data_IF_104068468964
#
_entry.id   IF_104068468964
#
_cell.length_a   1.000
_cell.length_b   1.000
_cell.length_c   1.000
_cell.angle_alpha   90.00
_cell.angle_beta   90.00
_cell.angle_gamma   90.00
#
_symmetry.space_group_name_H-M   'P 1'
#
loop_
_entity.id
_entity.type
_entity.pdbx_description
1 polymer ?
#
# COMPACT_ATOMS: atom_id res chain seq x y z
N UNK A 1 -53.27 -6.21 10.94
CA UNK A 1 -54.37 -7.35 10.97
C UNK A 1 -55.65 -6.84 11.95
N UNK A 2 -55.69 -7.01 13.00
CA UNK A 2 -56.32 -6.55 13.57
C UNK A 2 -57.33 -5.20 13.31
N UNK A 3 -56.10 -4.16 13.68
CA UNK A 3 -56.25 -3.00 13.25
C UNK A 3 -56.82 -2.18 11.77
N UNK A 4 -56.05 -3.38 10.77
CA UNK A 4 -57.02 -2.67 9.60
C UNK A 4 -58.62 -3.49 9.48
N UNK A 5 -58.60 -4.33 9.99
CA UNK A 5 -59.84 -4.91 9.91
C UNK A 5 -60.97 -3.77 10.78
N UNK A 6 -60.33 -3.02 11.77
CA UNK A 6 -61.27 -1.56 12.53
C UNK A 6 -61.20 -0.56 11.91
N UNK A 7 -60.76 -0.30 10.58
CA UNK A 7 -60.59 0.74 9.76
C UNK A 7 -59.50 2.09 9.94
N UNK A 8 -58.39 1.06 10.46
CA UNK A 8 -56.80 2.12 10.36
C UNK A 8 -56.71 1.89 9.10
N UNK A 9 -56.04 3.60 9.13
CA UNK A 9 -55.21 3.99 7.61
C UNK A 9 -54.23 3.62 7.73
N UNK A 10 -53.83 3.12 6.56
CA UNK A 10 -52.36 2.83 6.43
C UNK A 10 -51.46 4.49 5.96
N UNK A 11 -50.52 4.53 7.01
CA UNK A 11 -49.68 5.79 6.99
C UNK A 11 -48.23 5.62 5.71
N UNK A 12 -47.69 4.51 5.60
CA UNK A 12 -46.71 4.22 4.38
C UNK A 12 -45.38 3.24 4.96
N UNK A 13 -45.20 2.79 4.32
CA UNK A 13 -43.91 1.84 4.41
C UNK A 13 -44.19 0.32 5.52
N UNK A 14 -45.88 0.02 5.60
CA UNK A 14 -46.27 -1.13 6.20
C UNK A 14 -45.82 -2.18 5.32
N UNK A 15 -45.62 -1.90 4.45
CA UNK A 15 -46.16 -3.11 3.29
C UNK A 15 -44.14 -3.27 3.13
N UNK A 16 -43.43 -2.63 3.26
CA UNK A 16 -42.23 -3.09 2.94
C UNK A 16 -41.81 -3.74 4.28
N UNK A 17 -42.35 -2.51 5.63
CA UNK A 17 -41.83 -3.53 6.79
C UNK A 17 -42.45 -4.81 6.93
N UNK A 18 -43.32 -5.16 6.31
CA UNK A 18 -44.28 -6.67 6.21
C UNK A 18 -43.54 -7.72 5.57
N UNK A 19 -42.76 -7.50 4.86
CA UNK A 19 -42.02 -8.10 3.67
C UNK A 19 -40.60 -8.92 5.14
N UNK A 20 -40.37 -8.25 6.38
CA UNK A 20 -39.33 -8.90 7.33
C UNK A 20 -39.84 -9.96 8.23
N UNK A 21 -41.30 -10.16 7.85
CA UNK A 21 -41.88 -10.65 8.56
C UNK A 21 -42.08 -12.69 7.42
N UNK A 22 -41.59 -12.52 6.28
CA UNK A 22 -41.60 -13.39 5.36
C UNK A 22 -43.59 -14.41 5.27
N UNK A 23 -44.23 -13.43 5.24
CA UNK A 23 -45.62 -13.64 5.36
C UNK A 23 -46.66 -13.31 4.09
N UNK A 24 -46.34 -14.14 3.80
CA UNK A 24 -47.73 -13.92 2.56
C UNK A 24 -48.86 -13.18 2.31
N UNK A 25 -49.69 -14.29 3.47
CA UNK A 25 -50.90 -13.63 3.98
C UNK A 25 -51.28 -11.87 4.86
N UNK A 26 -50.37 -11.88 5.04
CA UNK A 26 -50.14 -10.38 5.59
C UNK A 26 -50.03 -9.44 4.72
N UNK A 27 -48.90 -9.71 3.47
CA UNK A 27 -48.79 -8.63 2.41
C UNK A 27 -49.97 -8.40 1.39
N UNK A 28 -50.62 -9.66 1.04
CA UNK A 28 -51.82 -9.87 0.53
C UNK A 28 -52.82 -9.10 0.74
N UNK A 29 -53.12 -9.47 2.07
CA UNK A 29 -53.79 -8.25 3.32
C UNK A 29 -53.74 -7.16 2.99
N UNK A 30 -52.54 -6.51 3.24
CA UNK A 30 -52.22 -5.29 3.25
C UNK A 30 -52.27 -4.98 1.69
N UNK A 31 -52.04 -5.50 0.38
CA UNK A 31 -52.17 -4.84 -0.81
C UNK A 31 -53.82 -4.63 -0.55
N UNK A 32 -54.38 -5.77 -0.68
CA UNK A 32 -56.08 -5.58 -0.56
C UNK A 32 -56.71 -4.65 0.18
N UNK A 33 -55.93 -3.83 1.38
CA UNK A 33 -56.74 -2.66 1.90
C UNK A 33 -55.82 -1.48 1.41
N UNK A 34 -55.42 -1.38 0.12
CA UNK A 34 -54.86 -0.36 -0.35
C UNK A 34 -53.41 0.56 0.31
N UNK A 35 -52.23 -0.59 0.42
CA UNK A 35 -51.39 -0.21 0.82
C UNK A 35 -50.23 0.29 -0.57
N UNK A 36 -49.61 1.30 -0.19
CA UNK A 36 -49.27 2.07 -1.46
C UNK A 36 -47.89 1.43 -2.24
N UNK A 37 -47.43 0.57 -2.98
CA UNK A 37 -46.54 0.18 -3.70
C UNK A 37 -44.91 0.62 -3.84
N UNK A 38 -45.31 2.05 -4.22
CA UNK A 38 -44.52 2.83 -4.11
C UNK A 38 -43.22 3.43 -2.67
N UNK A 39 -43.49 3.24 -1.43
CA UNK A 39 -43.35 3.09 -0.64
C UNK A 39 -41.87 2.68 -0.24
N UNK A 40 -41.05 3.51 0.46
CA UNK A 40 -39.20 2.63 0.61
C UNK A 40 -39.51 2.39 2.10
N UNK A 41 -38.74 1.46 2.74
CA UNK A 41 -38.13 1.90 4.08
C UNK A 41 -36.34 1.78 3.91
N UNK A 42 -36.25 2.24 4.70
CA UNK A 42 -34.29 2.38 4.37
C UNK A 42 -33.70 2.30 3.12
N UNK A 43 -34.72 3.13 2.19
CA UNK A 43 -34.53 3.43 0.74
C UNK A 43 -34.89 2.09 -0.40
N UNK A 44 -35.42 0.98 0.46
CA UNK A 44 -36.09 -0.37 -0.60
C UNK A 44 -37.69 -0.25 -0.70
N UNK A 45 -37.66 -0.92 -1.61
CA UNK A 45 -39.12 -1.00 -1.92
C UNK A 45 -39.53 -2.23 -1.56
N UNK A 46 -40.88 -2.75 -1.56
CA UNK A 46 -41.41 -4.13 -0.92
C UNK A 46 -40.71 -5.03 -1.57
N UNK A 47 -40.48 -5.08 -3.18
CA UNK A 47 -40.10 -6.00 -4.01
C UNK A 47 -38.35 -5.94 -3.33
N UNK A 48 -37.81 -5.17 -3.63
CA UNK A 48 -36.23 -4.95 -3.46
C UNK A 48 -36.05 -5.38 -1.28
N UNK A 49 -37.16 -5.32 -0.47
CA UNK A 49 -36.66 -5.90 0.61
C UNK A 49 -37.18 -7.38 0.35
N UNK A 50 -38.12 -8.02 0.41
CA UNK A 50 -38.67 -9.35 0.06
C UNK A 50 -37.05 -10.36 -0.72
N UNK A 51 -37.11 -9.93 -1.97
CA UNK A 51 -35.71 -10.74 -2.36
C UNK A 51 -34.70 -10.66 -1.60
N UNK A 52 -34.04 -9.26 -0.73
CA UNK A 52 -32.80 -9.29 0.08
C UNK A 52 -33.22 -10.10 1.28
N UNK A 53 -34.54 -9.91 1.67
CA UNK A 53 -34.80 -11.41 3.14
C UNK A 53 -34.64 -12.53 2.45
N UNK A 54 -34.58 -12.93 1.33
CA UNK A 54 -34.69 -14.42 0.52
C UNK A 54 -35.94 -14.90 0.47
N UNK A 55 -37.44 -13.97 0.54
CA UNK A 55 -38.78 -14.71 0.39
C UNK A 55 -38.78 -14.54 -0.88
N UNK A 56 -38.50 -15.66 -2.17
CA UNK A 56 -39.09 -16.31 -3.04
C UNK A 56 -41.00 -15.76 -3.32
N UNK A 57 -41.43 -16.38 -2.43
CA UNK A 57 -43.19 -16.54 -2.44
C UNK A 57 -43.25 -15.06 -2.50
N UNK A 58 -42.72 -14.23 -1.37
CA UNK A 58 -43.10 -12.82 -0.96
C UNK A 58 -43.16 -11.98 -2.42
N UNK A 59 -41.69 -11.99 -2.66
CA UNK A 59 -41.48 -11.40 -3.81
C UNK A 59 -42.22 -11.56 -4.91
N UNK A 60 -42.42 -13.27 -5.82
CA UNK A 60 -43.37 -13.32 -6.49
C UNK A 60 -44.58 -12.56 -6.71
N UNK A 61 -45.50 -12.56 -4.95
CA UNK A 61 -46.78 -12.16 -4.76
C UNK A 61 -46.97 -10.62 -4.92
N UNK A 62 -45.34 -9.94 -4.50
CA UNK A 62 -45.40 -8.63 -4.44
C UNK A 62 -46.01 -8.51 -6.12
N UNK A 63 -44.98 -9.21 -6.74
CA UNK A 63 -44.55 -8.84 -8.43
C UNK A 63 -45.80 -9.06 -9.40
N UNK A 64 -46.74 -10.00 -8.78
CA UNK A 64 -47.84 -10.71 -9.29
C UNK A 64 -49.48 -9.42 -8.91
N UNK A 65 -48.98 -8.75 -7.85
CA UNK A 65 -49.58 -7.80 -7.45
C UNK A 65 -50.00 -6.35 -7.94
N UNK A 66 -48.56 -6.10 -8.82
CA UNK A 66 -47.96 -5.02 -9.61
C UNK A 66 -47.68 -3.84 -8.81
N UNK A 67 -46.70 -4.48 -8.19
CA UNK A 67 -45.62 -3.37 -7.06
C UNK A 67 -44.55 -3.44 -8.28
N UNK A 68 -44.05 -2.24 -7.94
CA UNK A 68 -43.40 -1.18 -8.98
C UNK A 68 -41.64 -2.26 -9.18
N UNK A 69 -41.05 -1.84 -9.84
CA UNK A 69 -39.75 -2.68 -9.72
C UNK A 69 -38.54 -1.78 -10.42
N UNK A 70 -38.05 -0.98 -9.56
CA UNK A 70 -37.64 0.24 -9.66
C UNK A 70 -36.00 0.23 -10.14
N UNK A 71 -35.12 -0.94 -9.89
CA UNK A 71 -34.08 -1.48 -10.41
C UNK A 71 -33.30 -1.98 -9.17
N UNK A 72 -32.32 -3.24 -10.10
CA UNK A 72 -31.65 -3.89 -9.11
C UNK A 72 -32.15 -4.96 -8.66
N UNK A 73 -33.44 -5.01 -8.35
CA UNK A 73 -34.33 -6.34 -8.00
C UNK A 73 -34.13 -7.48 -8.76
N UNK A 74 -33.55 -7.12 -10.18
CA UNK A 74 -33.19 -8.49 -11.14
C UNK A 74 -32.05 -9.29 -10.71
N UNK A 75 -30.34 -8.35 -10.45
CA UNK A 75 -29.66 -8.73 -9.93
C UNK A 75 -29.56 -9.24 -8.81
N UNK A 76 -30.31 -9.09 -7.44
CA UNK A 76 -30.85 -9.28 -6.06
C UNK A 76 -31.27 -11.07 -6.61
N UNK A 77 -32.19 -11.29 -7.78
CA UNK A 77 -32.93 -12.59 -8.06
C UNK A 77 -31.61 -13.27 -8.47
N UNK A 78 -31.14 -12.96 -9.18
CA UNK A 78 -30.00 -13.75 -9.46
C UNK A 78 -28.59 -14.33 -8.40
N UNK A 79 -28.12 -13.33 -7.89
CA UNK A 79 -27.29 -13.43 -6.99
C UNK A 79 -27.85 -14.76 -5.73
N UNK A 80 -29.47 -14.66 -5.96
CA UNK A 80 -30.07 -15.43 -5.00
C UNK A 80 -30.22 -16.83 -5.60
N UNK A 81 -30.13 -16.94 -6.75
CA UNK A 81 -30.52 -18.00 -7.65
C UNK A 81 -31.99 -18.24 -7.77
N UNK A 82 -32.68 -17.67 -8.04
CA UNK A 82 -34.10 -17.23 -8.08
C UNK A 82 -34.36 -17.14 -9.90
N UNK A 83 -34.46 -18.32 -10.22
CA UNK A 83 -34.45 -17.56 -11.85
C UNK A 83 -35.95 -17.99 -12.12
N UNK A 84 -36.91 -18.56 -11.94
CA UNK A 84 -38.20 -18.13 -12.03
C UNK A 84 -38.78 -16.87 -11.62
N UNK A 85 -38.00 -16.42 -10.51
CA UNK A 85 -38.22 -14.66 -10.11
C UNK A 85 -37.64 -14.14 -11.16
N UNK A 86 -36.22 -14.58 -11.77
CA UNK A 86 -35.81 -13.35 -12.59
C UNK A 86 -36.86 -13.49 -13.89
N UNK A 87 -37.18 -14.24 -14.26
CA UNK A 87 -38.32 -14.96 -15.63
C UNK A 87 -39.55 -14.03 -15.22
N UNK A 88 -39.89 -14.15 -14.51
CA UNK A 88 -40.81 -13.04 -13.99
C UNK A 88 -40.72 -11.52 -13.70
N UNK A 89 -39.41 -11.11 -13.25
CA UNK A 89 -38.98 -9.69 -13.72
C UNK A 89 -38.68 -9.03 -15.09
N UNK A 90 -37.88 -10.68 -15.91
CA UNK A 90 -38.06 -9.99 -17.36
C UNK A 90 -39.64 -9.50 -17.82
N UNK A 91 -40.36 -10.39 -17.29
CA UNK A 91 -41.79 -10.49 -18.15
C UNK A 91 -42.50 -9.01 -17.82
N UNK A 92 -42.33 -8.59 -16.38
CA UNK A 92 -43.26 -7.72 -16.05
C UNK A 92 -42.65 -6.13 -16.11
N UNK A 93 -41.70 -6.00 -16.64
CA UNK A 93 -40.47 -4.57 -16.98
C UNK A 93 -40.17 -4.47 -18.42
N UNK A 94 -39.22 -3.61 -18.33
CA UNK A 94 -38.61 -3.57 -19.55
C UNK A 94 -36.77 -3.37 -19.68
N UNK A 95 -35.97 -3.48 -20.47
CA UNK A 95 -34.85 -4.24 -20.86
C UNK A 95 -33.79 -3.23 -19.93
N UNK A 96 -34.10 -1.53 -20.21
CA UNK A 96 -33.25 -0.39 -19.15
C UNK A 96 -33.43 -0.58 -17.40
N UNK A 97 -34.51 -1.43 -16.97
CA UNK A 97 -34.61 -1.79 -15.20
C UNK A 97 -33.52 -3.06 -15.33
N UNK A 98 -33.86 -3.75 -16.14
CA UNK A 98 -33.16 -5.28 -16.16
C UNK A 98 -31.40 -4.68 -15.82
N UNK A 99 -30.70 -4.21 -16.07
CA UNK A 99 -29.69 -3.72 -16.75
C UNK A 99 -29.15 -2.76 -15.64
N UNK A 100 -30.06 -2.51 -14.42
CA UNK A 100 -29.49 -1.29 -13.12
C UNK A 100 -29.20 -2.76 -12.05
N UNK A 101 -27.79 -1.83 -11.37
CA UNK A 101 -27.30 -2.42 -10.57
C UNK A 101 -27.80 -2.80 -9.61
N UNK A 102 -27.46 -3.97 -8.81
CA UNK A 102 -28.44 -4.37 -7.09
C UNK A 102 -27.72 -3.81 -6.43
N UNK A 103 -28.09 -4.06 -4.93
CA UNK A 103 -27.95 -3.20 -4.13
C UNK A 103 -26.74 -2.78 -3.71
N UNK A 104 -25.52 -3.38 -4.25
CA UNK A 104 -24.03 -3.69 -3.61
C UNK A 104 -23.54 -3.22 -5.02
N UNK A 105 -24.31 -2.76 -5.76
CA UNK A 105 -23.17 -2.26 -7.30
C UNK A 105 -23.26 -3.16 -8.40
N UNK A 106 -23.61 -4.40 -8.10
CA UNK A 106 -23.33 -5.46 -8.99
C UNK A 106 -24.06 -5.43 -10.27
N UNK A 107 -23.53 -6.00 -11.49
CA UNK A 107 -24.65 -6.24 -12.58
C UNK A 107 -25.36 -7.10 -12.23
N UNK A 108 -26.29 -7.72 -12.85
CA UNK A 108 -26.82 -8.89 -13.52
C UNK A 108 -26.11 -9.99 -13.75
N UNK A 109 -25.41 -9.70 -14.25
CA UNK A 109 -24.20 -10.87 -14.99
C UNK A 109 -23.25 -11.19 -14.20
N UNK A 110 -22.64 -10.13 -13.16
CA UNK A 110 -22.00 -10.09 -11.91
C UNK A 110 -22.76 -11.61 -10.67
N UNK A 111 -23.78 -10.51 -10.53
CA UNK A 111 -24.59 -11.27 -9.72
C UNK A 111 -24.65 -12.93 -10.06
N UNK A 112 -25.21 -13.11 -11.23
CA UNK A 112 -25.28 -14.79 -11.68
C UNK A 112 -24.12 -14.89 -11.67
N UNK A 113 -22.53 -14.89 -11.68
CA UNK A 113 -21.33 -15.36 -12.32
C UNK A 113 -20.99 -15.63 -10.60
N UNK A 114 -22.17 -15.11 -9.48
CA UNK A 114 -21.31 -15.32 -8.01
C UNK A 114 -22.05 -16.39 -7.10
N UNK A 115 -22.80 -17.14 -8.49
CA UNK A 115 -23.89 -18.11 -7.58
C UNK A 115 -23.22 -19.70 -7.77
N UNK A 116 -23.72 -20.54 -7.51
CA UNK A 116 -23.14 -21.93 -7.62
C UNK A 116 -23.79 -22.63 -8.87
N UNK A 117 -24.53 -21.88 -9.52
CA UNK A 117 -25.53 -22.29 -10.23
C UNK A 117 -25.19 -21.56 -11.71
N UNK A 118 -23.99 -21.94 -12.31
CA UNK A 118 -23.64 -21.79 -13.17
C UNK A 118 -24.50 -21.32 -14.62
N UNK A 119 -25.37 -22.28 -14.61
CA UNK A 119 -26.39 -21.78 -15.88
C UNK A 119 -27.06 -21.01 -16.21
N UNK A 120 -27.40 -20.02 -15.05
CA UNK A 120 -28.05 -18.85 -14.84
C UNK A 120 -27.36 -17.81 -15.76
N UNK A 121 -25.41 -18.05 -15.44
CA UNK A 121 -25.09 -16.92 -16.18
C UNK A 121 -24.41 -17.28 -17.50
N UNK A 122 -24.43 -18.89 -17.76
CA UNK A 122 -24.81 -19.54 -18.99
C UNK A 122 -25.66 -18.81 -20.38
N UNK A 123 -27.19 -18.89 -19.34
CA UNK A 123 -28.17 -18.24 -20.13
C UNK A 123 -28.62 -16.81 -20.95
N UNK A 124 -27.96 -16.36 -19.54
CA UNK A 124 -27.49 -14.58 -19.79
C UNK A 124 -26.56 -14.68 -21.44
N UNK A 125 -25.32 -15.44 -20.97
CA UNK A 125 -24.28 -15.10 -22.34
C UNK A 125 -24.64 -15.94 -23.39
N UNK A 126 -25.75 -16.83 -23.60
CA UNK A 126 -26.23 -17.54 -24.86
C UNK A 126 -27.23 -16.26 -25.26
N UNK A 127 -27.77 -15.30 -25.17
CA UNK A 127 -28.25 -14.48 -25.85
C UNK A 127 -27.78 -13.47 -26.81
N UNK A 128 -28.13 -13.23 -27.97
CA UNK A 128 -27.51 -12.31 -28.80
C UNK A 128 -27.00 -10.86 -28.89
N UNK A 129 -27.30 -10.42 -27.41
CA UNK A 129 -27.36 -9.38 -27.10
C UNK A 129 -26.26 -9.24 -26.24
N UNK A 130 -25.85 -10.39 -25.96
CA UNK A 130 -25.02 -10.53 -24.47
C UNK A 130 -23.21 -9.65 -24.96
N UNK A 131 -23.02 -9.15 -23.80
CA UNK A 131 -21.63 -8.08 -24.18
C UNK A 131 -20.65 -8.43 -22.99
N UNK A 132 -19.55 -8.53 -23.26
CA UNK A 132 -18.64 -9.04 -22.30
C UNK A 132 -17.81 -8.00 -21.29
N UNK A 133 -18.68 -8.18 -19.64
CA UNK A 133 -18.45 -7.78 -18.20
C UNK A 133 -17.26 -8.04 -17.48
N UNK A 134 -16.25 -6.76 -17.64
CA UNK A 134 -15.05 -7.20 -16.74
C UNK A 134 -15.27 -7.47 -15.18
N UNK A 135 -16.22 -6.99 -14.96
CA UNK A 135 -16.63 -6.90 -13.52
C UNK A 135 -17.08 -8.03 -13.41
N UNK A 136 -17.72 -8.86 -14.09
CA UNK A 136 -18.64 -10.28 -14.89
C UNK A 136 -17.39 -11.19 -14.69
N UNK A 137 -16.68 -11.11 -15.57
CA UNK A 137 -15.57 -11.66 -15.74
C UNK A 137 -14.35 -12.08 -14.11
N UNK A 138 -14.32 -10.83 -13.40
CA UNK A 138 -13.93 -11.00 -12.51
C UNK A 138 -14.43 -12.05 -10.82
N UNK A 139 -16.39 -11.16 -11.01
CA UNK A 139 -16.83 -12.25 -10.74
C UNK A 139 -16.72 -13.76 -11.04
N UNK A 140 -16.37 -14.28 -12.20
CA UNK A 140 -16.37 -15.57 -12.93
C UNK A 140 -15.02 -16.31 -11.66
N UNK A 141 -13.93 -15.54 -12.39
CA UNK A 141 -12.90 -15.84 -11.91
C UNK A 141 -12.31 -15.91 -9.97
N UNK A 142 -13.48 -14.90 -9.41
CA UNK A 142 -13.88 -15.35 -8.02
C UNK A 142 -14.54 -16.31 -7.61
N UNK A 143 -15.31 -16.92 -8.45
CA UNK A 143 -15.85 -18.00 -7.88
C UNK A 143 -15.22 -19.24 -8.56
N UNK A 144 -14.32 -19.30 -9.10
CA UNK A 144 -14.02 -20.13 -9.88
C UNK A 144 -12.55 -20.52 -8.72
N UNK A 145 -12.17 -20.08 -8.43
CA UNK A 145 -11.24 -20.26 -7.67
C UNK A 145 -11.65 -21.42 -6.24
N UNK A 146 -12.75 -21.16 -5.73
CA UNK A 146 -13.34 -21.71 -4.81
C UNK A 146 -14.09 -22.95 -5.57
N UNK A 147 -14.32 -23.07 -6.24
CA UNK A 147 -15.40 -23.97 -7.32
C UNK A 147 -14.52 -24.94 -7.73
N UNK A 148 -13.16 -24.29 -8.54
CA UNK A 148 -13.09 -25.45 -9.69
C UNK A 148 -13.26 -25.33 -10.78
N UNK A 149 -13.99 -24.69 -11.26
CA UNK A 149 -15.23 -24.19 -12.50
C UNK A 149 -15.02 -23.34 -12.97
N UNK A 150 -14.25 -23.07 -14.19
CA UNK A 150 -13.74 -22.41 -14.93
C UNK A 150 -14.57 -22.08 -16.72
N UNK A 151 -15.55 -22.81 -16.71
CA UNK A 151 -16.48 -22.48 -17.74
C UNK A 151 -17.41 -21.52 -18.14
N UNK A 152 -17.63 -20.55 -16.90
CA UNK A 152 -17.99 -19.13 -17.12
C UNK A 152 -16.60 -18.38 -17.36
N UNK A 153 -15.60 -18.64 -17.19
CA UNK A 153 -14.26 -18.12 -17.40
C UNK A 153 -14.19 -17.52 -18.96
N UNK A 154 -14.31 -19.18 -19.07
CA UNK A 154 -14.06 -19.22 -20.91
C UNK A 154 -14.53 -18.95 -21.82
N UNK A 155 -16.31 -18.82 -20.52
CA UNK A 155 -17.25 -18.09 -22.00
C UNK A 155 -17.29 -17.00 -21.75
N UNK A 156 -17.16 -16.34 -20.81
CA UNK A 156 -16.74 -14.53 -20.78
C UNK A 156 -15.63 -14.32 -21.93
N UNK A 157 -14.46 -14.99 -21.84
CA UNK A 157 -13.61 -14.79 -22.74
C UNK A 157 -13.78 -15.14 -23.96
N UNK A 158 -14.46 -15.84 -24.66
CA UNK A 158 -14.98 -15.99 -26.28
C UNK A 158 -15.36 -14.68 -26.69
N UNK A 159 -16.48 -14.11 -25.46
CA UNK A 159 -17.13 -12.49 -25.95
C UNK A 159 -16.23 -11.94 -25.93
N UNK A 160 -15.05 -11.27 -25.24
CA UNK A 160 -13.81 -10.58 -25.16
C UNK A 160 -13.69 -9.81 -26.59
N UNK A 161 -13.79 -8.49 -26.43
CA UNK A 161 -13.35 -8.30 -27.60
C UNK A 161 -11.82 -7.69 -27.69
N UNK A 162 -10.80 -8.09 -28.66
CA UNK A 162 -9.40 -8.10 -28.58
C UNK A 162 -8.83 -6.49 -27.78
N UNK A 163 -9.13 -5.69 -27.95
CA UNK A 163 -9.15 -4.36 -28.10
C UNK A 163 -9.25 -3.19 -27.13
N UNK A 164 -9.38 -3.58 -25.88
CA UNK A 164 -9.36 -2.56 -24.57
C UNK A 164 -8.59 -3.18 -23.49
N UNK A 165 -8.32 -2.41 -22.81
CA UNK A 165 -7.83 -2.47 -21.12
C UNK A 165 -9.17 -2.20 -20.10
N UNK A 166 -9.55 -3.66 -19.69
CA UNK A 166 -11.22 -3.07 -18.81
C UNK A 166 -10.56 -3.17 -17.17
N UNK A 167 -11.49 -2.58 -16.54
CA UNK A 167 -10.85 -2.51 -15.27
C UNK A 167 -10.72 -3.12 -14.49
N UNK A 168 -11.15 -4.77 -14.40
CA UNK A 168 -10.75 -5.82 -13.41
C UNK A 168 -10.28 -6.74 -14.05
N UNK A 169 -9.73 -7.25 -14.79
CA UNK A 169 -9.06 -8.10 -15.82
C UNK A 169 -7.56 -9.05 -15.12
N UNK A 170 -6.64 -7.41 -14.82
CA UNK A 170 -5.75 -7.62 -14.00
C UNK A 170 -6.35 -8.16 -12.51
N UNK A 171 -7.53 -7.54 -11.93
CA UNK A 171 -8.15 -7.88 -10.58
C UNK A 171 -8.17 -9.67 -10.30
N UNK A 172 -8.97 -10.20 -11.49
CA UNK A 172 -9.15 -11.57 -12.17
C UNK A 172 -7.52 -12.19 -12.04
N UNK A 173 -6.78 -12.09 -12.75
CA UNK A 173 -4.96 -12.31 -12.28
C UNK A 173 -4.72 -12.08 -11.06
N UNK A 174 -4.87 -10.95 -10.22
CA UNK A 174 -4.64 -10.97 -9.17
C UNK A 174 -5.11 -11.80 -8.08
N UNK A 175 -6.78 -12.16 -8.29
CA UNK A 175 -7.26 -13.26 -7.66
C UNK A 175 -6.76 -14.66 -7.66
N UNK A 176 -6.40 -14.86 -9.22
CA UNK A 176 -5.88 -16.30 -9.41
C UNK A 176 -4.63 -16.45 -8.60
N UNK A 177 -3.81 -15.31 -8.73
CA UNK A 177 -2.39 -15.39 -8.60
C UNK A 177 -2.46 -15.42 -6.40
N UNK A 178 -3.36 -14.64 -5.96
CA UNK A 178 -3.18 -14.72 -4.40
C UNK A 178 -3.83 -16.19 -3.98
N UNK A 179 -4.97 -17.31 -4.70
CA UNK A 179 -4.92 -18.15 -4.11
C UNK A 179 -4.53 -19.08 -4.85
N UNK A 180 -3.38 -19.06 -5.46
CA UNK A 180 -2.41 -20.16 -6.54
C UNK A 180 -2.87 -20.76 -7.33
N UNK A 181 -4.02 -20.71 -8.00
CA UNK A 181 -4.36 -21.66 -9.20
C UNK A 181 -3.85 -21.07 -10.21
N UNK A 182 -3.24 -21.92 -10.45
CA UNK A 182 -2.49 -22.65 -11.63
C UNK A 182 -2.78 -22.53 -13.39
N UNK A 183 -3.96 -23.08 -13.06
CA UNK A 183 -4.74 -23.71 -13.85
C UNK A 183 -5.35 -22.01 -14.39
N UNK A 184 -6.24 -21.25 -13.48
CA UNK A 184 -6.62 -19.83 -13.89
C UNK A 184 -6.00 -19.14 -14.28
N UNK A 185 -4.21 -19.20 -13.53
CA UNK A 185 -3.40 -18.35 -14.17
C UNK A 185 -3.22 -18.66 -15.56
N UNK A 186 -3.19 -20.08 -15.80
CA UNK A 186 -2.70 -20.25 -17.45
C UNK A 186 -3.31 -20.20 -18.34
N UNK A 187 -4.94 -19.93 -17.90
CA UNK A 187 -6.06 -19.39 -18.91
C UNK A 187 -6.03 -17.92 -19.10
N UNK A 188 -6.05 -17.42 -18.27
CA UNK A 188 -6.05 -16.04 -17.94
C UNK A 188 -4.71 -15.37 -19.12
N UNK A 189 -3.64 -16.25 -18.91
CA UNK A 189 -2.26 -15.33 -19.39
C UNK A 189 -2.50 -16.15 -21.01
N UNK A 190 -3.49 -16.86 -21.50
CA UNK A 190 -3.69 -17.35 -22.11
C UNK A 190 -4.17 -16.47 -23.54
N UNK A 191 -5.05 -15.13 -22.38
CA UNK A 191 -6.19 -14.55 -23.38
C UNK A 191 -6.18 -13.45 -23.31
N UNK A 192 -4.53 -13.29 -23.44
CA UNK A 192 -4.32 -12.10 -23.54
C UNK A 192 -4.77 -10.77 -22.82
N UNK A 193 -4.51 -11.48 -21.65
CA UNK A 193 -5.35 -10.22 -20.42
C UNK A 193 -4.42 -9.20 -20.29
N UNK A 194 -4.72 -8.54 -20.45
CA UNK A 194 -3.46 -6.61 -20.42
C UNK A 194 -2.99 -6.43 -18.96
N UNK A 195 -1.82 -6.26 -18.66
CA UNK A 195 -1.68 -4.92 -18.01
C UNK A 195 -2.19 -4.10 -17.63
N UNK A 196 -2.03 -3.93 -16.51
CA UNK A 196 -3.30 -3.28 -15.17
C UNK A 196 -3.36 -3.37 -14.20
N UNK A 197 -3.29 -2.00 -13.44
CA UNK A 197 -3.67 -2.03 -12.11
C UNK A 197 -5.09 -2.92 -11.43
N UNK A 198 -4.24 -4.14 -10.84
CA UNK A 198 -5.50 -5.01 -10.16
C UNK A 198 -6.06 -4.42 -8.50
N UNK A 199 -7.00 -4.95 -8.24
CA UNK A 199 -7.48 -4.95 -7.01
C UNK A 199 -7.55 -6.10 -6.12
N UNK A 200 -6.79 -5.53 -5.21
CA UNK A 200 -6.27 -6.31 -3.58
C UNK A 200 -7.60 -5.68 -2.60
N UNK A 201 -7.88 -7.51 -2.45
CA UNK A 201 -8.80 -7.37 -0.84
C UNK A 201 -7.84 -7.51 0.28
N UNK A 202 -8.75 -6.63 1.29
CA UNK A 202 -7.60 -6.45 2.36
C UNK A 202 -8.01 -8.26 3.15
N UNK A 203 -7.12 -8.81 3.82
CA UNK A 203 -7.08 -10.03 4.15
C UNK A 203 -7.56 -10.28 5.70
N UNK A 204 -8.25 -8.57 6.54
CA UNK A 204 -8.65 -8.83 7.48
C UNK A 204 -10.22 -9.12 7.40
N UNK A 205 -10.73 -8.94 6.34
CA UNK A 205 -12.38 -9.14 5.76
C UNK A 205 -12.20 -10.53 5.80
N UNK A 206 -12.03 -11.28 6.06
CA UNK A 206 -12.58 -12.85 5.58
C UNK A 206 -13.78 -12.71 6.30
N UNK A 207 -14.95 -12.16 6.15
CA UNK A 207 -16.66 -12.91 5.59
C UNK A 207 -16.71 -13.24 4.45
N UNK A 208 -17.10 -14.40 4.54
CA UNK A 208 -17.47 -15.22 3.53
C UNK A 208 -18.66 -14.44 2.76
N UNK A 209 -18.44 -13.14 2.62
CA UNK A 209 -19.42 -11.89 1.95
C UNK A 209 -19.59 -12.62 0.48
N UNK A 210 -20.84 -12.51 -0.26
CA UNK A 210 -20.91 -13.14 -1.38
C UNK A 210 -20.90 -11.63 -2.42
N UNK A 211 -20.44 -10.76 -1.99
CA UNK A 211 -20.15 -9.40 -2.97
C UNK A 211 -19.42 -9.47 -3.69
N UNK A 212 -19.09 -8.40 -5.08
CA UNK A 212 -18.39 -7.78 -5.54
C UNK A 212 -17.45 -6.72 -4.83
N UNK A 213 -16.63 -7.17 -3.94
CA UNK A 213 -15.59 -6.65 -3.25
C UNK A 213 -14.64 -5.57 -4.07
N UNK A 214 -14.39 -6.44 -5.67
CA UNK A 214 -13.77 -4.86 -6.27
C UNK A 214 -14.64 -4.16 -6.76
N UNK A 215 -15.84 -3.79 -6.21
CA UNK A 215 -16.72 -2.70 -6.47
C UNK A 215 -16.19 -1.48 -5.14
N UNK A 216 -16.13 -1.98 -4.24
CA UNK A 216 -15.90 -1.39 -2.72
C UNK A 216 -14.08 -0.10 -3.09
N UNK A 217 -14.94 0.76 -2.40
CA UNK A 217 -13.59 2.23 -2.60
C UNK A 217 -12.67 1.52 -1.59
N UNK A 218 -12.94 0.76 -0.23
CA UNK A 218 -11.36 0.71 0.21
C UNK A 218 -10.66 -0.26 -0.45
N UNK A 219 -11.09 -0.96 -1.88
CA UNK A 219 -9.80 -1.63 -2.11
C UNK A 219 -8.75 -1.39 -2.92
N UNK A 220 -7.49 -1.94 -1.98
CA UNK A 220 -6.29 -1.58 -2.51
C UNK A 220 -5.88 -2.39 -3.41
N UNK A 221 -5.50 -0.76 -4.83
CA UNK A 221 -4.66 -0.92 -5.88
C UNK A 221 -3.17 -1.46 -5.81
N UNK A 222 -2.96 -2.18 -6.72
CA UNK A 222 -1.73 -3.31 -6.80
C UNK A 222 -1.78 -3.89 -8.02
N UNK A 223 -0.58 -3.88 -8.53
CA UNK A 223 -0.52 -4.96 -9.72
C UNK A 223 -0.48 -6.09 -9.30
N UNK A 224 -1.12 -7.60 -10.21
CA UNK A 224 -1.13 -8.54 -10.31
C UNK A 224 0.19 -9.30 -9.65
N UNK A 225 1.56 -9.05 -10.39
CA UNK A 225 2.80 -9.35 -10.28
C UNK A 225 3.18 -8.66 -8.30
N UNK A 226 2.47 -7.43 -7.87
CA UNK A 226 2.53 -7.42 -6.64
C UNK A 226 2.23 -8.44 -6.02
N UNK A 227 0.35 -8.94 -5.77
CA UNK A 227 0.24 -10.01 -5.16
C UNK A 227 0.49 -11.29 -5.62
N UNK A 228 1.21 -11.62 -6.60
CA UNK A 228 1.80 -12.80 -6.57
C UNK A 228 3.45 -12.70 -6.14
N UNK A 229 4.01 -11.99 -6.02
CA UNK A 229 5.47 -11.83 -5.32
C UNK A 229 4.75 -11.89 -3.34
N UNK A 230 3.60 -11.44 -2.86
CA UNK A 230 3.59 -11.67 -1.89
C UNK A 230 3.01 -12.84 -1.49
N UNK A 231 2.65 -14.13 -2.33
CA UNK A 231 2.19 -15.04 -1.95
C UNK A 231 3.86 -16.21 -1.76
N UNK A 232 4.87 -15.45 -2.48
CA UNK A 232 5.87 -16.32 -2.03
C UNK A 232 6.17 -17.24 -3.49
N UNK A 233 5.38 -17.57 -4.12
CA UNK A 233 5.17 -18.21 -5.45
C UNK A 233 6.25 -17.71 -6.72
N UNK A 234 7.46 -18.01 -6.97
CA UNK A 234 7.95 -17.77 -7.47
C UNK A 234 7.47 -18.15 -9.32
N UNK A 235 7.08 -19.38 -9.34
CA UNK A 235 6.68 -19.93 -10.87
C UNK A 235 5.34 -18.85 -11.01
N UNK A 236 4.53 -18.43 -10.14
CA UNK A 236 3.15 -17.64 -10.17
C UNK A 236 4.42 -16.02 -11.17
N UNK A 237 4.97 -15.63 -10.59
CA UNK A 237 5.28 -14.27 -10.86
C UNK A 237 6.70 -14.58 -12.27
N UNK A 238 7.46 -15.68 -12.39
CA UNK A 238 7.57 -16.22 -13.97
C UNK A 238 6.83 -16.05 -14.66
N UNK A 239 5.19 -16.73 -14.75
CA UNK A 239 4.51 -16.89 -15.20
C UNK A 239 4.20 -15.42 -16.23
N UNK A 240 3.79 -14.77 -14.85
CA UNK A 240 3.52 -13.25 -15.54
C UNK A 240 3.91 -12.30 -16.27
N UNK A 241 5.53 -12.31 -15.77
CA UNK A 241 6.69 -11.99 -16.48
C UNK A 241 6.54 -12.30 -17.56
N UNK A 242 6.71 -13.78 -17.76
CA UNK A 242 6.66 -14.26 -19.32
C UNK A 242 5.89 -13.68 -20.56
N UNK A 243 4.31 -13.00 -19.78
CA UNK A 243 3.44 -12.16 -20.57
C UNK A 243 3.76 -11.20 -20.91
N UNK A 244 5.06 -10.22 -20.97
CA UNK A 244 5.19 -9.30 -20.45
C UNK A 244 4.50 -8.12 -20.04
N UNK A 245 4.05 -8.31 -18.49
CA UNK A 245 3.45 -7.42 -17.52
C UNK A 245 4.83 -6.94 -16.93
N UNK A 246 4.83 -5.56 -16.78
CA UNK A 246 6.06 -4.53 -16.47
C UNK A 246 6.18 -4.56 -14.92
N UNK A 247 6.84 -4.97 -14.32
CA UNK A 247 6.42 -4.79 -12.49
C UNK A 247 6.33 -3.40 -11.86
N UNK A 248 5.53 -3.09 -10.60
CA UNK A 248 5.17 -2.26 -10.82
C UNK A 248 5.93 -1.63 -9.24
N UNK A 249 5.85 -0.11 -8.74
CA UNK A 249 6.87 0.19 -7.65
C UNK A 249 6.30 -0.65 -6.77
N UNK A 250 5.50 -1.09 -6.18
CA UNK A 250 4.45 -1.77 -5.65
C UNK A 250 5.51 -3.47 -5.36
N UNK A 251 5.63 -4.07 -6.54
CA UNK A 251 6.27 -5.12 -6.95
C UNK A 251 7.70 -4.90 -6.04
N UNK A 252 8.54 -4.01 -6.71
CA UNK A 252 10.33 -3.95 -6.20
C UNK A 252 9.71 -3.73 -4.46
N UNK A 253 8.58 -2.66 -4.29
CA UNK A 253 9.43 -2.85 -2.77
C UNK A 253 8.50 -3.55 -2.01
N UNK A 254 7.66 -4.67 -2.03
CA UNK A 254 7.64 -6.03 -1.75
C UNK A 254 8.99 -6.85 -1.59
N UNK A 255 9.63 -6.52 -2.83
CA UNK A 255 10.95 -7.44 -2.65
C UNK A 255 11.69 -7.38 -1.61
N UNK A 256 11.51 -5.84 -1.14
CA UNK A 256 12.56 -5.54 -0.23
C UNK A 256 12.34 -5.79 1.96
N UNK A 257 10.75 -6.28 1.49
CA UNK A 257 10.37 -6.60 2.73
C UNK A 257 10.30 -8.40 2.42
N UNK A 258 11.34 -8.80 3.12
CA UNK A 258 11.18 -10.57 2.63
C UNK A 258 10.12 -11.07 3.61
N UNK A 259 9.23 -11.79 3.06
CA UNK A 259 8.67 -13.12 4.17
C UNK A 259 9.08 -14.05 4.81
N UNK A 260 8.83 -14.55 5.72
CA UNK A 260 9.61 -15.78 6.61
C UNK A 260 9.25 -16.77 5.42
N UNK A 261 8.08 -16.63 4.03
CA UNK A 261 7.82 -18.12 3.22
C UNK A 261 8.35 -18.23 1.51
N UNK A 262 8.81 -19.07 1.11
CA UNK A 262 8.85 -18.85 -0.22
C UNK A 262 10.76 -18.87 -0.70
N UNK A 263 9.86 -18.49 -1.85
CA UNK A 263 11.59 -18.23 -3.09
C UNK A 263 11.57 -16.63 -3.39
N UNK A 264 11.68 -16.15 -2.30
CA UNK A 264 11.84 -14.46 -2.56
C UNK A 264 12.90 -13.98 -2.52
N UNK A 265 14.27 -14.63 -2.63
CA UNK A 265 15.33 -14.20 -3.50
C UNK A 265 15.09 -14.43 -5.11
N UNK A 266 14.60 -15.52 -5.56
CA UNK A 266 13.90 -15.79 -6.90
C UNK A 266 13.37 -14.93 -7.39
N UNK A 267 11.78 -14.93 -6.91
CA UNK A 267 11.33 -13.53 -7.01
C UNK A 267 11.97 -12.12 -7.29
N UNK A 268 13.22 -11.41 -6.32
CA UNK A 268 13.61 -10.43 -6.31
C UNK A 268 14.43 -10.70 -7.56
N UNK A 269 15.15 -11.60 -8.07
CA UNK A 269 15.78 -11.78 -9.17
C UNK A 269 14.98 -11.76 -10.67
N UNK A 270 13.52 -12.33 -10.67
CA UNK A 270 12.85 -11.87 -11.71
C UNK A 270 12.33 -10.96 -11.52
N UNK A 271 12.07 -10.31 -10.60
CA UNK A 271 11.43 -8.48 -10.79
C UNK A 271 12.49 -7.79 -11.03
N UNK A 272 13.55 -7.73 -10.77
CA UNK A 272 15.08 -7.06 -10.91
C UNK A 272 15.47 -7.01 -12.30
N UNK A 273 15.37 -8.25 -12.79
CA UNK A 273 15.77 -8.61 -14.07
C UNK A 273 14.85 -8.09 -15.13
N UNK A 274 13.51 -7.90 -14.66
CA UNK A 274 12.37 -7.60 -15.72
C UNK A 274 12.48 -5.93 -15.26
N UNK A 275 12.28 -5.08 -14.35
CA UNK A 275 12.57 -3.83 -14.12
C UNK A 275 13.54 -3.65 -13.11
N UNK A 276 14.75 -2.85 -13.76
CA UNK A 276 15.74 -2.95 -12.82
C UNK A 276 15.03 -1.27 -11.41
N UNK A 277 15.73 -1.48 -10.49
CA UNK A 277 15.36 -0.51 -9.29
C UNK A 277 15.54 0.76 -9.59
N UNK A 278 16.14 0.79 -10.81
CA UNK A 278 16.63 3.02 -11.34
C UNK A 278 15.40 2.94 -11.90
N UNK A 279 14.28 2.45 -12.13
CA UNK A 279 13.62 2.55 -13.74
C UNK A 279 11.90 3.26 -12.66
N UNK A 280 12.22 3.39 -11.23
CA UNK A 280 11.13 3.88 -10.75
C UNK A 280 10.76 5.12 -9.79
N UNK A 281 11.79 5.05 -10.03
CA UNK A 281 12.33 7.13 -10.02
C UNK A 281 12.81 7.09 -8.33
N UNK A 282 13.16 8.51 -7.62
CA UNK A 282 13.45 8.54 -6.52
C UNK A 282 13.07 8.29 -5.33
N UNK A 283 11.70 7.95 -5.16
CA UNK A 283 11.13 7.37 -4.23
C UNK A 283 11.37 6.08 -3.89
N UNK A 284 11.54 5.16 -5.19
CA UNK A 284 11.94 4.51 -4.94
C UNK A 284 13.39 4.26 -4.02
N UNK A 285 14.54 5.11 -4.78
CA UNK A 285 15.51 5.00 -3.96
C UNK A 285 15.69 5.23 -2.37
N UNK A 286 14.46 6.13 -1.93
CA UNK A 286 14.65 6.54 -0.48
C UNK A 286 14.07 5.26 -0.02
N UNK A 287 12.69 4.77 -0.30
CA UNK A 287 12.17 2.75 0.50
C UNK A 287 13.72 2.13 0.43
N UNK A 288 14.26 1.88 -0.81
CA UNK A 288 15.70 0.81 -0.79
C UNK A 288 16.56 1.20 0.31
N UNK A 289 16.87 2.14 0.95
CA UNK A 289 17.70 2.75 1.82
C UNK A 289 17.07 2.53 3.23
N UNK A 290 15.93 2.43 3.31
CA UNK A 290 15.32 1.80 4.74
C UNK A 290 15.86 0.11 4.67
N UNK A 291 16.09 -0.94 4.51
CA UNK A 291 16.98 -1.68 4.57
C UNK A 291 18.35 -1.25 4.80
N UNK A 292 19.08 -0.15 4.97
CA UNK A 292 20.06 0.34 5.66
C UNK A 292 19.33 0.15 7.30
N UNK A 293 18.23 0.85 7.74
CA UNK A 293 18.33 0.97 9.33
C UNK A 293 17.51 -0.59 9.56
N UNK A 294 17.65 -1.48 8.87
CA UNK A 294 16.94 -3.06 9.18
C UNK A 294 18.11 -3.42 8.86
N UNK A 295 19.55 -3.05 8.70
CA UNK A 295 20.66 -4.06 8.53
C UNK A 295 20.81 -5.03 8.08
N UNK A 296 19.81 -5.34 6.71
CA UNK A 296 20.15 -5.69 5.55
C UNK A 296 20.73 -5.80 4.89
N UNK A 297 22.21 -6.40 4.82
CA UNK A 297 23.36 -6.51 4.19
C UNK A 297 23.37 -6.46 2.93
N UNK A 298 22.60 -8.12 2.62
CA UNK A 298 22.69 -8.92 1.07
C UNK A 298 21.84 -7.97 0.62
N UNK A 299 20.76 -7.37 0.68
CA UNK A 299 20.26 -6.06 -0.18
C UNK A 299 20.75 -5.28 -0.55
N UNK A 300 21.17 -4.55 0.77
CA UNK A 300 22.46 -3.71 0.20
C UNK A 300 23.20 -3.96 -1.26
N UNK A 301 23.88 -4.72 -1.08
CA UNK A 301 24.81 -5.26 -1.96
C UNK A 301 24.16 -5.38 -3.01
N UNK A 302 22.91 -6.27 -3.15
CA UNK A 302 22.20 -6.44 -4.44
C UNK A 302 21.65 -5.37 -5.05
N UNK A 303 21.14 -4.44 -4.39
CA UNK A 303 20.59 -3.00 -4.84
C UNK A 303 22.12 -2.08 -5.36
N UNK A 304 23.20 -2.63 -4.72
CA UNK A 304 24.02 -1.76 -5.44
C UNK A 304 24.96 -2.51 -6.69
N UNK A 305 24.79 -4.15 -7.04
CA UNK A 305 24.73 -4.57 -8.14
C UNK A 305 24.15 -4.33 -8.96
N UNK A 306 22.58 -4.27 -8.79
CA UNK A 306 21.30 -3.43 -9.87
C UNK A 306 21.78 -2.14 -10.27
N UNK A 307 22.42 -1.52 -9.98
CA UNK A 307 23.09 -0.16 -10.44
C UNK A 307 23.02 1.06 -9.48
N UNK A 308 21.81 0.56 -8.23
CA UNK A 308 21.51 1.87 -7.61
C UNK A 308 22.54 2.88 -6.95
N UNK A 309 22.68 4.04 -7.81
CA UNK A 309 23.28 5.12 -7.21
C UNK A 309 23.63 5.22 -5.54
N UNK A 310 24.81 4.66 -5.47
CA UNK A 310 25.34 4.93 -3.75
C UNK A 310 25.22 6.66 -2.77
N UNK A 311 25.28 7.53 -3.84
CA UNK A 311 25.01 8.64 -3.79
C UNK A 311 23.75 8.89 -3.56
N UNK A 312 22.78 8.92 -4.21
CA UNK A 312 21.39 9.37 -4.41
C UNK A 312 21.12 9.69 -3.31
N UNK A 313 20.18 11.06 -3.10
CA UNK A 313 19.99 11.59 -1.90
C UNK A 313 18.40 11.20 -1.56
N UNK A 314 18.24 10.66 -0.65
CA UNK A 314 17.03 10.57 0.03
C UNK A 314 16.33 11.64 0.77
N UNK A 315 14.63 11.00 0.85
CA UNK A 315 14.16 12.17 1.66
C UNK A 315 14.78 12.54 2.85
N UNK A 316 14.56 13.86 2.79
CA UNK A 316 15.35 14.87 4.11
C UNK A 316 16.80 15.20 3.26
N UNK A 317 17.30 14.91 2.23
CA UNK A 317 18.56 15.25 1.60
C UNK A 317 19.84 14.34 2.20
N UNK A 318 19.73 12.92 2.86
CA UNK A 318 20.79 12.26 3.45
C UNK A 318 21.08 11.72 2.09
N UNK A 319 22.53 11.09 2.63
CA UNK A 319 22.69 10.13 1.45
C UNK A 319 22.76 8.40 2.16
N UNK A 320 23.39 7.83 1.62
CA UNK A 320 23.46 6.18 2.01
C UNK A 320 23.60 5.80 3.09
N UNK A 321 25.47 6.53 2.88
CA UNK A 321 26.25 6.60 3.40
C UNK A 321 26.33 7.21 5.15
N UNK A 322 25.80 8.30 4.80
CA UNK A 322 25.19 9.21 6.45
C UNK A 322 23.71 8.44 6.83
N UNK A 323 23.10 7.99 6.54
CA UNK A 323 21.98 7.10 7.17
C UNK A 323 22.79 5.45 7.99
N UNK A 324 23.96 5.06 7.27
CA UNK A 324 24.30 3.60 7.66
C UNK A 324 24.99 4.13 9.25
N UNK A 325 25.68 5.18 9.24
CA UNK A 325 26.23 5.46 9.92
C UNK A 325 25.31 6.29 11.26
N UNK A 326 24.55 6.81 10.71
CA UNK A 326 23.47 7.02 11.57
C UNK A 326 22.90 5.83 12.60
N UNK A 327 22.52 4.59 12.04
CA UNK A 327 22.28 3.75 12.24
C UNK A 327 23.57 3.15 13.04
N UNK A 328 24.35 3.27 13.46
CA UNK A 328 25.42 2.82 13.58
C UNK A 328 26.13 1.34 13.19
N UNK A 329 26.22 1.36 11.93
CA UNK A 329 25.84 -0.38 10.72
C UNK A 329 27.51 -0.39 10.12
N UNK A 330 27.99 -0.51 10.99
CA UNK A 330 29.81 -0.87 10.46
C UNK A 330 29.69 -1.02 9.38
N UNK A 331 29.34 -2.46 8.83
CA UNK A 331 28.92 -3.38 7.49
C UNK A 331 28.27 -2.60 6.80
N UNK A 332 27.26 -2.04 6.76
CA UNK A 332 26.45 -1.36 5.76
C UNK A 332 27.37 -0.05 5.46
N UNK A 333 28.19 0.75 6.12
CA UNK A 333 29.30 1.84 5.63
C UNK A 333 30.38 1.05 4.95
N UNK A 334 30.79 -0.63 5.02
CA UNK A 334 31.88 -0.78 4.74
C UNK A 334 30.91 -1.28 3.02
N UNK A 335 30.63 -2.19 3.00
CA UNK A 335 29.57 -2.10 2.02
C UNK A 335 29.53 -1.08 0.57
N UNK A 336 29.21 0.24 1.19
CA UNK A 336 29.18 1.82 0.50
C UNK A 336 30.13 2.13 0.24
N UNK A 337 30.76 2.67 0.96
CA UNK A 337 32.36 2.41 0.67
C UNK A 337 33.05 2.10 -0.35
N UNK A 338 32.91 0.88 -0.15
CA UNK A 338 33.87 -0.29 -1.16
C UNK A 338 32.90 -0.44 -2.50
N UNK A 339 31.92 0.43 -2.57
CA UNK A 339 31.29 0.99 -3.46
C UNK A 339 31.01 1.89 -4.21
N UNK A 340 31.91 2.85 -3.35
CA UNK A 340 32.83 4.36 -3.84
C UNK A 340 31.41 5.53 -3.47
N UNK A 341 30.84 5.34 -2.77
CA UNK A 341 30.13 6.38 -1.98
C UNK A 341 30.99 7.39 -1.13
N UNK A 342 30.42 8.62 -1.82
CA UNK A 342 30.75 10.07 -1.34
C UNK A 342 30.99 10.19 0.25
N UNK A 343 32.24 9.48 0.61
CA UNK A 343 32.58 9.86 2.23
C UNK A 343 32.43 11.19 2.85
N UNK A 344 32.60 12.53 1.70
CA UNK A 344 32.74 13.70 1.99
C UNK A 344 31.46 14.42 1.34
N UNK A 345 30.38 13.85 1.48
CA UNK A 345 29.09 14.43 0.93
C UNK A 345 28.41 15.35 1.88
N UNK A 346 28.29 16.64 1.62
CA UNK A 346 28.22 17.29 2.11
C UNK A 346 26.40 16.88 3.35
N UNK A 347 26.20 17.88 4.06
CA UNK A 347 25.14 17.79 5.39
C UNK A 347 24.17 18.28 4.38
N UNK A 348 22.96 17.93 4.37
CA UNK A 348 21.14 18.55 4.19
C UNK A 348 21.45 19.33 5.07
N UNK A 349 20.33 20.78 4.52
CA UNK A 349 20.53 21.85 4.74
C UNK A 349 19.91 22.05 6.21
N UNK A 350 19.00 21.33 6.19
CA UNK A 350 17.85 21.52 7.81
C UNK A 350 18.73 20.53 8.61
N UNK A 351 19.20 20.82 9.56
CA UNK A 351 19.86 19.28 10.25
C UNK A 351 20.47 18.20 10.24
N UNK A 352 21.21 18.66 8.97
CA UNK A 352 21.81 17.58 8.01
C UNK A 352 23.28 17.47 8.96
N UNK A 353 24.21 16.14 8.59
CA UNK A 353 25.47 16.10 9.26
C UNK A 353 26.49 15.43 7.83
N UNK A 354 27.44 15.41 8.07
CA UNK A 354 28.51 14.39 7.21
C UNK A 354 28.65 13.72 7.89
N UNK A 355 29.07 12.04 6.72
CA UNK A 355 29.56 10.88 7.65
C UNK A 355 30.11 11.15 9.23
N UNK A 356 31.02 11.75 8.90
CA UNK A 356 32.01 12.29 10.14
C UNK A 356 31.42 12.79 11.27
N UNK A 357 30.52 13.62 11.07
CA UNK A 357 29.78 14.56 11.80
C UNK A 357 29.00 13.69 12.91
N UNK A 358 28.17 12.97 11.96
CA UNK A 358 27.21 12.04 12.29
C UNK A 358 27.98 10.90 13.55
N UNK A 359 29.04 10.26 12.96
CA UNK A 359 29.60 9.46 13.57
C UNK A 359 30.45 10.09 15.36
N UNK A 360 30.97 11.26 14.59
CA UNK A 360 31.59 11.85 16.17
C UNK A 360 30.08 12.37 17.09
N UNK A 361 29.14 12.61 16.47
CA UNK A 361 28.16 12.94 17.92
C UNK A 361 27.33 11.97 18.26
N UNK A 362 27.25 10.92 17.68
CA UNK A 362 27.01 9.18 18.12
C UNK A 362 28.07 8.23 18.96
N UNK A 363 29.44 8.97 18.77
CA UNK A 363 30.39 8.53 19.04
C UNK A 363 30.87 7.26 18.66
N UNK A 364 31.05 6.92 17.76
CA UNK A 364 31.03 5.58 16.86
C UNK A 364 32.19 5.57 16.18
N UNK A 365 33.29 5.27 17.40
CA UNK A 365 34.60 4.97 17.16
C UNK A 365 35.15 4.56 15.85
N UNK A 366 34.44 3.12 15.71
CA UNK A 366 35.27 2.45 14.94
C UNK A 366 34.26 2.65 13.56
N UNK A 367 33.31 3.22 13.13
CA UNK A 367 32.83 4.19 12.47
C UNK A 367 33.90 5.42 11.59
N UNK A 368 34.22 5.79 12.60
CA UNK A 368 34.99 6.98 12.53
C UNK A 368 36.76 6.68 12.03
N UNK A 369 36.94 5.80 12.39
CA UNK A 369 38.47 5.55 12.25
C UNK A 369 38.13 4.46 10.83
N UNK A 370 37.15 3.68 10.18
CA UNK A 370 37.29 3.49 8.82
C UNK A 370 36.74 4.67 8.05
N UNK A 371 35.91 5.67 8.25
CA UNK A 371 36.53 7.36 7.28
C UNK A 371 37.46 8.30 7.46
N UNK A 372 38.28 8.01 8.63
CA UNK A 372 38.93 8.61 8.47
C UNK A 372 40.30 8.17 7.74
N UNK A 373 40.41 6.66 7.39
CA UNK A 373 41.21 5.75 6.49
C UNK A 373 40.84 6.46 5.01
N UNK A 374 39.46 6.47 4.11
CA UNK A 374 39.04 6.72 3.69
C UNK A 374 39.43 8.69 3.44
N UNK A 375 40.14 9.06 4.11
CA UNK A 375 40.17 10.71 3.61
C UNK A 375 38.87 11.78 3.93
N UNK A 376 38.20 10.98 4.95
CA UNK A 376 37.20 11.71 5.52
C UNK A 376 38.13 13.10 6.21
N UNK A 377 37.15 14.43 5.44
CA UNK A 377 37.24 15.64 6.11
C UNK A 377 36.60 16.64 7.46
N UNK A 378 37.86 16.15 8.33
CA UNK A 378 37.33 16.47 9.98
C UNK A 378 36.83 17.65 10.25
N UNK A 379 37.28 18.61 9.50
CA UNK A 379 36.64 20.14 9.47
C UNK A 379 35.84 20.00 8.47
N UNK A 380 34.87 19.88 7.81
CA UNK A 380 33.56 19.96 7.26
C UNK A 380 32.89 20.41 7.72
N UNK A 381 31.81 21.82 7.02
CA UNK A 381 31.66 22.56 7.63
C UNK A 381 30.00 21.97 8.13
N UNK A 382 29.68 22.61 9.22
CA UNK A 382 28.44 22.19 9.88
C UNK A 382 26.96 22.40 8.61
N UNK A 383 26.10 21.74 9.04
CA UNK A 383 24.51 22.20 8.18
C UNK A 383 24.23 23.60 8.46
N UNK A 384 23.52 24.25 7.15
CA UNK A 384 23.23 25.78 7.91
C UNK A 384 22.49 26.05 8.73
N UNK A 385 21.60 24.96 9.50
CA UNK A 385 20.64 25.64 10.80
C UNK A 385 20.66 24.07 11.22
N UNK A 386 21.16 24.29 12.73
CA UNK A 386 21.15 23.39 13.88
C UNK A 386 22.27 22.39 13.34
N UNK A 387 23.32 22.38 12.46
CA UNK A 387 24.13 21.75 12.52
C UNK A 387 25.38 22.02 13.50
N UNK A 388 26.17 21.01 13.46
CA UNK A 388 27.60 20.45 14.29
C UNK A 388 28.97 20.19 13.20
N UNK A 389 29.79 20.86 13.77
CA UNK A 389 31.10 20.17 13.27
C UNK A 389 31.35 19.20 14.17
N UNK A 390 32.22 17.91 13.36
CA UNK A 390 33.02 16.94 14.23
C UNK A 390 33.44 17.23 15.63
N UNK A 391 33.98 18.22 16.00
CA UNK A 391 34.46 18.16 17.11
C UNK A 391 33.34 19.03 18.12
N UNK A 392 32.28 19.75 17.75
CA UNK A 392 31.46 20.51 18.37
C UNK A 392 30.50 19.31 19.01
N UNK A 393 30.03 18.75 17.86
CA UNK A 393 28.83 17.42 17.87
C UNK A 393 29.89 16.61 19.13
N UNK A 394 30.87 16.46 19.03
CA UNK A 394 31.85 14.86 19.56
C UNK A 394 31.57 15.72 21.20
N UNK A 395 31.94 17.17 21.78
CA UNK A 395 31.70 18.35 22.60
C UNK A 395 30.39 18.04 23.38
N UNK A 396 29.02 18.42 22.41
CA UNK A 396 28.25 18.28 22.71
C UNK A 396 27.21 17.42 23.37
N UNK A 397 27.83 16.13 22.81
CA UNK A 397 27.40 14.78 23.58
C UNK A 397 28.00 14.22 24.39
N UNK A 398 29.52 14.76 24.73
CA UNK A 398 30.45 14.25 25.98
C UNK A 398 31.46 12.86 25.37
N UNK A 399 31.44 12.94 24.18
CA UNK A 399 32.36 12.00 23.51
C UNK A 399 33.77 11.90 23.94
N UNK A 400 34.31 11.49 24.76
CA UNK A 400 35.58 11.71 25.80
C UNK A 400 36.57 11.23 24.53
N UNK A 401 36.32 10.28 23.93
CA UNK A 401 37.52 9.84 23.28
C UNK A 401 37.74 9.78 21.84
N UNK A 402 36.23 10.60 21.24
CA UNK A 402 35.99 10.91 19.58
C UNK A 402 36.77 12.33 20.19
N UNK A 403 36.73 12.67 20.90
CA UNK A 403 36.99 14.05 21.31
C UNK A 403 38.43 14.04 21.41
N UNK A 404 39.40 13.35 22.32
CA UNK A 404 40.71 13.04 22.24
C UNK A 404 41.21 12.27 20.71
N UNK A 405 40.22 11.65 20.24
CA UNK A 405 40.54 10.95 18.83
C UNK A 405 40.50 12.28 17.21
N UNK A 406 39.81 13.55 17.54
CA UNK A 406 39.90 14.52 16.53
C UNK A 406 40.95 15.40 17.02
N UNK A 407 41.34 15.77 18.14
CA UNK A 407 42.47 16.80 18.82
C UNK A 407 43.69 15.88 18.51
N UNK A 408 44.02 14.33 18.33
CA UNK A 408 44.91 13.63 17.44
C UNK A 408 45.08 14.00 16.25
N UNK A 409 44.08 13.52 15.47
CA UNK A 409 43.87 13.82 14.05
C UNK A 409 44.21 15.14 13.68
N UNK A 410 44.73 16.26 14.45
CA UNK A 410 44.91 17.64 14.08
C UNK A 410 43.90 18.75 13.99
N UNK A 411 42.25 17.93 14.28
CA UNK A 411 41.18 19.41 13.96
C UNK A 411 41.71 20.73 13.92
N UNK A 412 41.10 21.67 13.48
CA UNK A 412 41.98 23.23 13.54
C UNK A 412 40.82 23.74 14.45
N UNK A 413 41.84 24.41 15.30
CA UNK A 413 41.16 24.61 16.81
C UNK A 413 41.83 26.46 16.69
N UNK A 414 42.26 26.48 15.69
CA UNK A 414 43.07 28.35 15.79
C UNK A 414 42.76 28.79 14.05
N UNK A 415 42.53 30.05 14.02
CA UNK A 415 42.28 30.65 12.59
C UNK A 415 40.88 30.47 12.32
N UNK A 416 40.60 29.90 11.29
CA UNK A 416 39.30 29.63 10.87
C UNK A 416 38.34 28.84 11.69
N UNK A 417 38.84 27.68 12.21
CA UNK A 417 38.61 26.92 13.53
C UNK A 417 38.29 27.54 15.24
N UNK A 418 38.84 28.22 15.05
CA UNK A 418 38.75 28.87 16.40
C UNK A 418 37.32 29.09 16.88
N UNK A 419 36.86 29.59 16.28
CA UNK A 419 34.93 30.31 16.45
C UNK A 419 34.71 28.38 16.59
N UNK A 420 34.35 27.62 16.53
CA UNK A 420 34.22 26.32 16.19
C UNK A 420 34.54 25.63 17.92
N UNK A 421 36.12 25.89 17.63
CA UNK A 421 36.58 25.30 19.08
C UNK A 421 36.13 25.78 20.32
N UNK A 422 36.02 27.16 19.94
CA UNK A 422 34.86 27.88 21.52
C UNK A 422 33.92 27.38 21.77
N UNK A 423 33.02 27.09 21.02
CA UNK A 423 31.81 26.21 20.92
C UNK A 423 31.44 25.09 21.40
N UNK A 424 32.35 24.29 20.88
CA UNK A 424 32.67 22.64 21.37
C UNK A 424 32.63 23.35 22.96
N UNK A 425 33.85 23.71 23.66
CA UNK A 425 34.24 23.94 24.71
C UNK A 425 32.36 23.95 25.39
N UNK A 426 31.93 25.18 24.97
CA UNK A 426 30.56 25.93 25.84
C UNK A 426 29.54 25.18 25.70
N UNK A 427 29.86 24.02 24.33
CA UNK A 427 28.76 23.27 24.46
C UNK A 427 28.81 22.00 25.56
N UNK A 428 30.23 21.62 25.09
CA UNK A 428 30.36 20.53 26.70
C UNK A 428 30.18 21.31 27.66
N UNK A 429 30.48 22.11 28.77
CA UNK A 429 29.85 22.92 29.77
C UNK A 429 28.67 22.90 29.90
N UNK A 430 27.54 23.12 28.51
CA UNK A 430 26.20 23.60 28.96
C UNK A 430 25.23 22.10 29.08
N UNK A 431 25.89 21.55 28.21
CA UNK A 431 25.75 19.80 28.66
C UNK A 431 26.20 18.91 29.84
N UNK A 432 27.21 19.33 30.55
CA UNK A 432 27.64 19.38 31.74
C UNK A 432 28.72 18.15 31.37
N UNK A 433 29.32 17.87 30.63
CA UNK A 433 30.53 17.68 30.07
C UNK A 433 31.62 18.13 30.26
N UNK A 434 31.99 17.53 31.69
CA UNK A 434 33.16 19.20 32.04
C UNK A 434 34.73 18.31 32.15
N UNK A 435 34.23 16.94 32.03
CA UNK A 435 35.66 16.38 31.48
C UNK A 435 36.27 16.55 29.84
N UNK A 436 35.27 17.05 29.19
CA UNK A 436 35.68 16.97 27.81
C UNK A 436 35.83 18.36 27.62
N UNK A 437 35.19 19.02 28.23
CA UNK A 437 35.28 20.72 28.66
C UNK A 437 36.80 20.74 28.90
N UNK A 438 37.43 20.67 30.12
CA UNK A 438 38.19 20.56 31.07
C UNK A 438 39.69 19.85 29.83
N UNK A 439 39.70 18.91 29.19
CA UNK A 439 40.65 18.34 27.87
C UNK A 439 40.53 19.36 27.35
N UNK A 440 39.69 19.98 26.67
CA UNK A 440 39.87 20.91 25.39
C UNK A 440 40.18 22.34 26.20
N UNK A 441 40.12 23.01 26.94
CA UNK A 441 40.23 23.80 27.73
C UNK A 441 42.00 24.16 28.04
N UNK A 442 42.38 22.64 28.20
CA UNK A 442 43.75 22.13 28.42
C UNK A 442 44.43 21.40 27.34
N UNK A 443 43.82 21.93 25.99
CA UNK A 443 44.64 21.22 24.87
C UNK A 443 45.60 22.32 24.29
N UNK A 444 45.21 23.41 23.97
CA UNK A 444 46.05 24.42 23.81
C UNK A 444 46.02 25.82 24.47
N UNK A 445 47.55 26.65 24.34
CA UNK A 445 47.47 27.80 25.15
C UNK A 445 46.09 28.43 24.58
N UNK A 446 45.29 29.25 25.88
CA UNK A 446 44.31 29.93 25.67
C UNK A 446 45.05 31.80 25.50
N UNK A 447 44.29 32.10 24.24
CA UNK A 447 44.78 33.75 23.77
C UNK A 447 43.73 34.66 24.41
N UNK A 448 44.40 35.75 24.32
CA UNK A 448 43.09 36.89 24.34
C UNK A 448 41.60 37.34 23.62
N UNK A 449 42.17 36.46 21.81
CA UNK A 449 41.24 36.47 21.07
C UNK A 449 40.09 35.24 21.24
N UNK A 450 40.48 34.29 21.92
CA UNK A 450 39.80 33.19 22.40
C UNK A 450 38.54 33.97 23.12
N UNK A 451 39.54 34.64 24.22
CA UNK A 451 38.85 35.19 25.19
C UNK A 451 36.88 36.08 24.38
N UNK A 452 37.97 36.63 23.64
CA UNK A 452 37.06 37.62 22.45
C UNK A 452 35.88 36.61 21.92
N UNK A 453 36.24 35.49 21.35
CA UNK A 453 35.17 34.69 20.83
C UNK A 453 34.04 34.37 21.70
N UNK A 454 34.61 33.44 22.72
CA UNK A 454 33.71 33.24 23.92
C UNK A 454 33.12 34.40 24.38
N UNK A 455 33.24 35.79 24.64
CA UNK A 455 32.19 36.57 25.48
C UNK A 455 31.13 36.60 24.67
N UNK A 456 31.58 36.41 22.83
CA UNK A 456 30.33 36.49 21.67
C UNK A 456 29.25 35.20 21.98
N UNK A 457 30.05 33.99 21.75
CA UNK A 457 29.54 32.49 21.76
C UNK A 457 28.72 32.34 22.82
N UNK A 458 29.55 32.68 23.98
CA UNK A 458 28.32 32.10 25.75
C UNK A 458 27.20 32.38 25.49
N UNK A 459 26.45 33.49 25.44
CA UNK A 459 25.19 33.94 24.90
C UNK A 459 24.68 33.47 24.15
N UNK A 460 24.99 32.91 22.77
CA UNK A 460 24.43 32.46 21.92
C UNK A 460 24.16 30.36 21.89
N UNK A 461 25.34 29.79 22.32
CA UNK A 461 24.94 28.91 22.80
C UNK A 461 24.13 28.53 24.06
N UNK A 462 24.31 29.15 24.60
CA UNK A 462 22.95 29.54 26.21
C UNK A 462 21.50 29.14 25.88
N UNK A 463 21.19 30.14 25.10
CA UNK A 463 20.03 30.44 24.46
C UNK A 463 19.25 29.17 23.50
N UNK A 464 19.91 28.25 23.60
CA UNK A 464 19.65 26.72 22.95
C UNK A 464 19.04 26.39 23.66
N UNK A 465 19.03 26.31 24.94
CA UNK A 465 17.99 25.27 25.68
C UNK A 465 16.98 25.52 25.95
N UNK A 466 16.40 25.98 25.00
CA UNK A 466 14.63 26.22 25.02
C UNK A 466 14.17 25.24 23.68
N UNK A 467 14.13 24.07 23.70
CA UNK A 467 12.95 23.31 22.64
C UNK A 467 12.81 21.78 22.93
#
# INVERSE_FOLDING_TARGET
MYLTNQGSALLGGELVMATRFHNVGLVERLIRHGARYDDRWCGKTAVQAAISWGSRDLAATLIRAGCIITGGEYAETMMNGYQELADMIATHTCSKTLIKPGLQGQTPLEAACLTRNTEIAENLLSRDDAQYESGAFCAASWNAVWTRRYGLVETLLRHREPSAIDEFEATALGIAARYEDMYLISLLLISDVQPGPALAHDNAAMDGSKGCWWRKTSAVRKSPLHIAAETGNYLIVKSILARGFEPDEQSFLRTLSPSTKGDDAEIMRSIWTAKPPLDYGPACAGKAFETIKARSIDYIRKLIAAGLDVDSRIPKGWTPLQLSVQYGCMESTQVLTDAGAAVNAPPAHDAGATAAQVAAIMGYMGIMRLLRELGTDIDAPAAKTSGRTTLEGAAEYGRLDMVQLLLNEGVITEGDGRKQFIRAILFAENEGHYAVAKMLRGYREWTGEDTAVLEVEEPLCSVARTK
#
